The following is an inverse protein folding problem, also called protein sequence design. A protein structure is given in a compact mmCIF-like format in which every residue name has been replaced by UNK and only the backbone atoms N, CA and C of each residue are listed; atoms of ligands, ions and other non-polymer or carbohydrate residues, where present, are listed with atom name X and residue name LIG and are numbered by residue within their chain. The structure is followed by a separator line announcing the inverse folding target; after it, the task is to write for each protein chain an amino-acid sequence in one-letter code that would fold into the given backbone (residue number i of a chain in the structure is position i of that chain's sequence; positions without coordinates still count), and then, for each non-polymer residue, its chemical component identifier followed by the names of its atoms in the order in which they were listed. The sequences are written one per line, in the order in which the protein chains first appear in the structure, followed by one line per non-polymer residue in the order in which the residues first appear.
data_IF_993803765748
#
_entry.id   IF_993803765748
#
_cell.length_a   1.000
_cell.length_b   1.000
_cell.length_c   1.000
_cell.angle_alpha   90.00
_cell.angle_beta   90.00
_cell.angle_gamma   90.00
#
_symmetry.space_group_name_H-M   'P 1'
#
loop_
_entity.id
_entity.type
_entity.pdbx_description
1 polymer ?
#
# COMPACT_ATOMS: atom_id res chain seq x y z
N UNK A 1 0.58 -11.18 19.95
CA UNK A 1 1.82 -10.41 19.31
C UNK A 1 1.24 -9.39 18.16
N UNK A 2 1.25 -8.36 17.55
CA UNK A 2 0.21 -7.30 16.80
C UNK A 2 1.44 -7.73 15.75
N UNK A 3 0.33 -7.41 14.26
CA UNK A 3 0.98 -7.75 13.12
C UNK A 3 0.56 -6.45 12.00
N UNK A 4 1.39 -5.67 12.06
CA UNK A 4 0.82 -4.25 10.60
C UNK A 4 0.26 -4.61 9.46
N UNK A 5 -1.23 -4.69 9.39
CA UNK A 5 -1.55 -4.58 8.32
C UNK A 5 -1.61 -3.78 7.14
N UNK A 6 -1.84 -2.35 7.94
CA UNK A 6 -1.55 -1.28 6.72
C UNK A 6 -1.33 0.49 7.81
N UNK A 7 -0.14 0.88 7.32
CA UNK A 7 -0.25 2.27 8.11
C UNK A 7 -1.33 3.09 6.86
N UNK A 8 -1.78 4.11 7.74
CA UNK A 8 -2.28 5.37 7.75
C UNK A 8 -1.34 6.05 6.49
N UNK A 9 -1.19 6.32 5.19
CA UNK A 9 0.20 7.14 5.15
C UNK A 9 -0.31 8.97 4.33
N UNK A 10 0.36 10.14 4.16
CA UNK A 10 0.56 11.07 4.49
C UNK A 10 1.17 11.29 3.01
N UNK A 11 0.77 12.73 2.40
CA UNK A 11 1.25 13.00 0.91
C UNK A 11 2.65 13.17 0.97
N UNK A 12 3.84 12.66 0.16
CA UNK A 12 5.40 12.40 -0.17
C UNK A 12 5.93 13.19 -1.44
N UNK A 13 6.27 14.39 -0.73
CA UNK A 13 6.68 15.44 -2.11
C UNK A 13 7.53 14.66 -3.48
N UNK A 14 8.17 13.64 -2.81
CA UNK A 14 9.00 12.54 -3.64
C UNK A 14 7.96 11.57 -4.63
N UNK A 15 6.94 11.33 -4.53
CA UNK A 15 6.19 10.47 -4.60
C UNK A 15 4.92 11.26 -5.36
N UNK A 16 3.75 11.59 -4.70
CA UNK A 16 2.46 12.19 -4.80
C UNK A 16 2.11 13.47 -4.09
N UNK A 17 1.55 14.37 -4.59
CA UNK A 17 0.99 15.48 -3.80
C UNK A 17 0.15 16.04 -3.65
N UNK A 18 -0.95 14.99 -4.29
CA UNK A 18 -2.61 14.73 -4.31
C UNK A 18 -3.41 14.92 -2.97
N UNK A 19 -2.94 15.76 -1.85
CA UNK A 19 -3.92 15.57 -0.53
C UNK A 19 -5.07 14.87 -0.54
N UNK A 20 -5.69 15.03 -1.45
CA UNK A 20 -7.24 14.05 -1.43
C UNK A 20 -6.93 12.90 -1.55
N UNK A 21 -6.13 12.01 -2.40
CA UNK A 21 -5.38 10.81 -2.28
C UNK A 21 -5.42 10.01 -0.87
N UNK A 22 -5.15 11.02 0.07
CA UNK A 22 -4.60 10.79 1.63
C UNK A 22 -5.07 11.11 2.56
N UNK A 23 -5.74 12.41 2.50
CA UNK A 23 -6.68 12.84 3.96
C UNK A 23 -7.68 14.14 3.24
N UNK A 24 -9.21 14.27 3.83
CA UNK A 24 -9.29 15.02 3.62
C UNK A 24 -9.41 16.18 4.93
N UNK A 25 -9.60 17.87 4.85
CA UNK A 25 -9.25 18.05 6.41
C UNK A 25 -10.42 19.78 6.03
N UNK A 26 -11.13 19.97 6.97
CA UNK A 26 -11.35 21.50 6.88
C UNK A 26 -10.83 22.15 7.95
N UNK A 27 -9.79 22.46 7.19
CA UNK A 27 -8.66 23.73 7.56
C UNK A 27 -7.42 23.35 8.40
N UNK A 28 -7.29 22.11 8.54
CA UNK A 28 -6.36 21.19 8.29
C UNK A 28 -5.12 21.78 7.36
N UNK A 29 -3.84 22.03 7.97
CA UNK A 29 -2.67 22.33 6.93
C UNK A 29 -1.55 20.73 7.13
N UNK A 30 -0.94 20.51 5.90
CA UNK A 30 -0.13 19.37 6.16
C UNK A 30 0.99 20.04 5.69
N UNK A 31 1.90 19.76 6.73
CA UNK A 31 3.51 19.99 6.72
C UNK A 31 4.54 18.90 6.14
N UNK A 32 4.74 18.85 4.70
CA UNK A 32 5.64 18.33 3.81
C UNK A 32 7.02 17.66 4.62
N UNK A 33 7.77 18.78 5.17
CA UNK A 33 8.86 18.55 5.65
C UNK A 33 9.09 17.65 7.14
N UNK A 34 7.66 17.63 8.39
CA UNK A 34 7.74 17.05 9.19
C UNK A 34 6.61 16.37 8.77
N UNK A 35 6.44 16.04 7.80
CA UNK A 35 5.65 14.94 7.15
C UNK A 35 4.18 14.11 8.22
N UNK A 36 3.89 15.88 8.92
CA UNK A 36 2.24 15.68 9.67
C UNK A 36 1.30 16.95 9.37
N UNK A 37 -0.02 16.29 9.66
CA UNK A 37 -1.12 17.02 9.34
C UNK A 37 -1.53 17.77 10.36
N UNK A 38 -1.09 19.30 10.73
CA UNK A 38 -1.87 20.29 11.40
C UNK A 38 -3.55 19.96 11.83
N UNK A 39 -4.18 19.98 12.31
CA UNK A 39 -5.47 19.92 12.83
C UNK A 39 -6.15 21.13 13.66
N UNK A 40 -6.37 22.32 12.75
CA UNK A 40 -6.59 23.13 14.36
C UNK A 40 -8.01 22.79 14.72
N UNK A 41 -8.04 23.27 16.68
CA UNK A 41 -9.15 23.00 17.13
C UNK A 41 -10.72 23.19 16.42
N UNK A 42 -11.38 22.63 16.90
CA UNK A 42 -12.93 22.14 16.46
C UNK A 42 -12.97 21.84 14.68
N UNK A 43 -12.20 21.19 14.19
CA UNK A 43 -11.85 20.99 12.50
C UNK A 43 -11.69 19.70 13.32
N UNK A 44 -11.63 18.64 11.63
CA UNK A 44 -11.97 17.48 11.24
C UNK A 44 -10.87 16.55 10.18
N UNK A 45 -10.65 15.96 10.34
CA UNK A 45 -9.43 15.22 9.46
C UNK A 45 -10.01 13.54 8.86
N UNK A 46 -10.29 13.31 7.76
CA UNK A 46 -10.86 12.23 6.94
C UNK A 46 -9.78 11.18 6.75
N UNK A 47 -9.93 10.51 6.86
CA UNK A 47 -9.27 9.26 6.06
C UNK A 47 -10.08 8.04 5.15
N UNK A 48 -11.07 8.37 4.61
CA UNK A 48 -12.05 7.87 3.63
C UNK A 48 -11.42 8.06 2.44
N UNK A 49 -10.02 7.81 2.04
CA UNK A 49 -8.95 8.26 1.00
C UNK A 49 -8.86 7.04 0.12
N UNK A 50 -8.07 7.26 -1.09
CA UNK A 50 -7.86 6.12 -1.87
C UNK A 50 -6.67 5.47 -1.40
N UNK A 51 -5.66 5.90 -0.55
CA UNK A 51 -4.75 5.10 0.29
C UNK A 51 -5.20 4.82 1.18
N UNK A 52 -5.61 4.70 2.35
CA UNK A 52 -5.93 4.88 4.02
C UNK A 52 -7.54 4.15 3.57
N UNK A 53 -8.32 3.99 2.84
CA UNK A 53 -9.50 3.02 3.89
C UNK A 53 -8.98 1.93 3.47
N UNK A 54 -9.85 1.41 4.04
CA UNK A 54 -9.27 0.01 4.76
C UNK A 54 -10.30 -1.76 4.14
N UNK A 55 -10.04 -1.93 3.10
CA UNK A 55 -11.28 -2.42 2.25
C UNK A 55 -11.61 -4.17 3.35
N UNK A 56 -11.83 -3.89 4.12
CA UNK A 56 -12.57 -5.05 5.01
C UNK A 56 -13.13 -6.64 3.96
N UNK A 57 -13.93 -6.01 3.06
CA UNK A 57 -14.57 -6.76 1.87
C UNK A 57 -13.08 -7.87 1.29
N UNK A 58 -12.22 -7.34 0.78
CA UNK A 58 -11.06 -8.08 0.21
C UNK A 58 -10.72 -8.53 1.43
N UNK A 59 -10.04 -8.24 2.72
CA UNK A 59 -9.53 -8.84 3.83
C UNK A 59 -10.31 -10.19 3.97
N UNK A 60 -11.77 -10.46 4.59
CA UNK A 60 -12.51 -10.86 5.09
C UNK A 60 -12.89 -12.18 3.89
N UNK A 61 -12.84 -11.84 2.66
CA UNK A 61 -13.02 -12.72 1.72
C UNK A 61 -11.88 -13.60 1.65
N UNK A 62 -10.27 -12.67 1.25
CA UNK A 62 -9.28 -13.75 0.97
C UNK A 62 -8.36 -14.24 1.74
N UNK A 63 -8.36 -13.61 2.86
CA UNK A 63 -7.18 -14.13 4.05
C UNK A 63 -8.10 -14.45 5.33
N UNK A 64 -7.54 -14.76 5.96
CA UNK A 64 -8.02 -15.48 7.77
C UNK A 64 -8.13 -14.08 8.60
N UNK A 65 -7.89 -13.08 8.28
CA UNK A 65 -8.61 -12.01 9.41
C UNK A 65 -9.97 -12.05 10.07
N UNK A 66 -9.49 -12.16 11.11
CA UNK A 66 -10.15 -12.33 12.45
C UNK A 66 -10.50 -10.54 12.94
N UNK A 67 -9.24 -10.70 13.66
CA UNK A 67 -9.57 -9.54 14.03
C UNK A 67 -8.94 -8.10 14.08
N UNK A 68 -8.71 -7.00 14.55
CA UNK A 68 -9.05 -5.71 14.02
C UNK A 68 -8.58 -4.91 15.19
N UNK A 69 -7.23 -3.60 14.93
CA UNK A 69 -6.93 -3.02 16.01
C UNK A 69 -6.26 -1.80 15.09
N UNK A 70 -6.81 -0.12 16.35
CA UNK A 70 -5.96 0.76 15.84
C UNK A 70 -4.92 1.18 16.32
N UNK A 71 -3.70 1.71 16.21
CA UNK A 71 -3.10 2.21 17.18
C UNK A 71 -2.78 3.86 16.32
N UNK A 72 -2.56 4.74 17.20
CA UNK A 72 -3.70 6.23 17.06
C UNK A 72 -1.77 6.94 17.11
N UNK A 73 -1.15 7.93 16.20
CA UNK A 73 0.04 8.42 16.93
C UNK A 73 -0.61 10.32 16.36
N UNK A 74 -1.01 11.07 17.16
CA UNK A 74 -1.54 11.80 17.34
C UNK A 74 -1.26 12.58 18.59
N UNK A 75 -0.75 14.04 18.50
CA UNK A 75 -0.41 14.64 19.81
C UNK A 75 -1.62 15.85 19.73
N UNK A 76 -2.47 15.89 21.26
CA UNK A 76 -3.16 16.63 21.23
C UNK A 76 -4.98 15.96 21.75
N UNK A 77 -6.03 16.47 21.60
CA UNK A 77 -6.79 16.34 22.51
C UNK A 77 -8.08 15.77 21.24
N UNK A 78 -9.18 15.26 21.46
CA UNK A 78 -9.56 15.05 20.23
C UNK A 78 -10.84 13.91 20.43
N UNK A 79 -11.48 13.64 19.61
CA UNK A 79 -12.32 12.26 18.98
C UNK A 79 -11.87 11.59 18.48
N UNK A 80 -11.61 9.85 18.25
CA UNK A 80 -11.39 9.26 17.39
C UNK A 80 -12.37 8.63 17.01
N UNK A 81 -12.85 8.81 15.60
CA UNK A 81 -14.10 7.76 14.93
C UNK A 81 -13.80 6.75 13.98
N UNK A 82 -13.91 5.53 14.39
CA UNK A 82 -13.53 4.71 13.33
C UNK A 82 -14.81 4.01 12.73
N UNK A 83 -15.17 4.41 11.35
CA UNK A 83 -16.26 4.14 10.49
C UNK A 83 -16.31 3.03 9.44
N UNK A 84 -17.48 2.36 9.13
CA UNK A 84 -17.46 1.25 7.97
C UNK A 84 -18.25 2.38 6.95
N UNK A 85 -17.79 2.19 5.70
CA UNK A 85 -18.65 2.15 4.67
C UNK A 85 -19.45 1.24 3.57
N UNK A 86 -19.92 1.05 3.65
CA UNK A 86 -20.65 0.18 2.08
C UNK A 86 -22.19 0.91 1.31
N UNK A 87 -21.32 1.09 -0.18
CA UNK A 87 -23.17 1.21 -0.55
C UNK A 87 -23.34 2.85 -0.78
N UNK A 88 -22.41 3.56 0.14
CA UNK A 88 -22.81 4.72 0.45
C UNK A 88 -23.53 5.26 1.63
N UNK A 89 -23.79 3.66 2.64
CA UNK A 89 -24.23 4.01 4.33
C UNK A 89 -23.05 3.99 4.78
N UNK A 90 -22.66 4.75 6.01
CA UNK A 90 -22.07 4.67 6.56
C UNK A 90 -22.62 4.63 8.11
N UNK A 91 -21.48 3.64 8.64
CA UNK A 91 -22.01 3.62 10.43
C UNK A 91 -20.78 3.59 11.30
N UNK A 92 -20.75 3.76 12.39
CA UNK A 92 -19.60 4.17 13.48
C UNK A 92 -19.38 2.67 14.09
N UNK A 93 -18.37 2.22 14.00
CA UNK A 93 -17.99 0.84 14.40
C UNK A 93 -16.92 1.31 16.14
N UNK A 94 -16.79 2.41 16.10
CA UNK A 94 -16.08 2.87 17.52
C UNK A 94 -15.58 4.35 17.52
N UNK A 95 -15.87 4.81 18.82
CA UNK A 95 -15.49 6.24 19.07
C UNK A 95 -15.15 6.52 20.47
N UNK A 96 -13.98 6.79 20.26
CA UNK A 96 -13.62 6.73 21.40
C UNK A 96 -12.67 8.33 21.46
N UNK A 97 -12.85 8.79 23.44
CA UNK A 97 -12.11 10.06 23.70
C UNK A 97 -10.85 10.03 23.88
N UNK A 98 -9.80 10.97 22.91
CA UNK A 98 -8.36 10.64 22.64
C UNK A 98 -8.07 11.94 23.46
N UNK A 99 -6.85 11.57 24.23
CA UNK A 99 -6.04 12.42 25.05
C UNK A 99 -4.41 11.94 25.15
N UNK A 100 -3.39 12.50 24.06
CA UNK A 100 -2.16 12.14 23.95
C UNK A 100 -1.31 13.04 24.42
N UNK A 101 -0.24 13.35 25.06
CA UNK A 101 1.21 14.37 24.95
C UNK A 101 2.06 13.67 24.38
N UNK A 102 1.73 12.14 24.11
CA UNK A 102 2.78 11.67 22.96
C UNK A 102 2.76 11.11 21.84
N UNK A 103 3.55 10.47 21.12
CA UNK A 103 3.23 10.03 19.72
C UNK A 103 2.36 9.15 19.70
N UNK A 104 2.26 7.86 20.80
CA UNK A 104 1.77 6.31 20.22
C UNK A 104 0.85 6.06 21.63
N UNK A 105 -0.11 5.75 21.15
CA UNK A 105 -1.22 5.34 21.88
C UNK A 105 -1.23 3.51 22.11
N UNK A 106 -1.84 3.25 23.13
CA UNK A 106 -2.52 1.83 23.39
C UNK A 106 -3.30 1.16 21.89
N UNK A 107 -3.56 -0.36 21.50
CA UNK A 107 -4.38 -0.34 20.99
C UNK A 107 -5.20 -0.62 21.02
N UNK A 108 -6.57 -0.11 20.25
CA UNK A 108 -7.62 0.08 20.40
C UNK A 108 -8.42 -1.21 19.40
N UNK A 109 -9.40 -2.20 19.95
CA UNK A 109 -10.14 -3.13 19.41
C UNK A 109 -11.20 -2.44 18.67
N UNK A 110 -11.41 -2.87 17.12
CA UNK A 110 -12.53 -2.81 16.40
C UNK A 110 -13.02 -4.08 16.32
N UNK A 111 -14.59 -3.87 16.48
CA UNK A 111 -15.06 -5.04 16.38
C UNK A 111 -15.35 -5.27 14.87
N UNK A 112 -15.29 -6.02 13.82
CA UNK A 112 -14.93 -6.18 12.92
C UNK A 112 -16.28 -8.10 12.68
N UNK A 113 -16.64 -8.55 13.53
CA UNK A 113 -17.35 -9.59 13.71
C UNK A 113 -18.56 -9.35 12.56
N UNK A 114 -19.10 -8.73 12.78
CA UNK A 114 -20.44 -8.44 11.85
C UNK A 114 -20.48 -7.37 10.34
N UNK A 115 -19.02 -7.24 9.80
CA UNK A 115 -18.84 -6.96 8.52
C UNK A 115 -18.22 -7.61 7.95
N UNK A 116 -18.95 -7.78 6.61
CA UNK A 116 -18.34 -8.66 5.24
C UNK A 116 -17.61 -7.77 4.09
N UNK A 117 -18.38 -6.77 4.09
CA UNK A 117 -18.19 -5.97 2.47
C UNK A 117 -17.68 -4.09 2.95
N UNK A 118 -17.46 -3.44 1.79
CA UNK A 118 -17.12 -2.35 2.30
C UNK A 118 -15.58 -2.15 3.00
N UNK A 119 -15.10 -1.18 3.12
CA UNK A 119 -14.51 -0.21 3.78
C UNK A 119 -14.08 0.22 5.08
N UNK A 120 -13.46 -0.02 5.73
CA UNK A 120 -13.24 0.95 7.25
C UNK A 120 -11.91 1.90 6.82
N UNK A 121 -12.29 3.28 7.80
CA UNK A 121 -11.38 4.17 7.61
C UNK A 121 -11.87 5.26 9.21
N UNK A 122 -10.64 6.12 9.53
CA UNK A 122 -10.60 6.93 10.59
C UNK A 122 -10.91 8.19 10.42
N UNK A 123 -11.50 8.58 11.33
CA UNK A 123 -12.00 10.49 11.82
C UNK A 123 -11.28 11.04 12.98
N UNK A 124 -10.48 12.00 12.70
CA UNK A 124 -10.18 12.86 13.42
C UNK A 124 -10.92 13.74 13.84
N UNK A 125 -11.35 14.12 14.96
CA UNK A 125 -12.28 15.60 15.24
C UNK A 125 -11.47 16.07 16.69
N UNK A 126 -10.83 16.81 16.61
CA UNK A 126 -9.73 18.17 17.63
C UNK A 126 -10.99 18.97 18.56
N UNK A 127 -10.20 18.62 19.93
CA UNK A 127 -11.14 19.40 20.78
C UNK A 127 -9.74 20.64 20.83
N UNK A 128 -8.58 20.34 20.42
CA UNK A 128 -7.52 21.48 21.21
C UNK A 128 -7.12 21.71 19.33
N UNK A 129 -5.90 22.50 19.34
CA UNK A 129 -4.56 21.93 18.32
C UNK A 129 -4.01 20.84 18.03
N UNK A 130 -4.12 20.11 17.30
CA UNK A 130 -3.14 18.92 17.46
C UNK A 130 -2.69 18.49 15.94
N UNK A 131 -1.67 17.60 16.40
CA UNK A 131 -0.57 17.43 15.28
C UNK A 131 -0.74 15.91 14.82
N UNK A 132 -1.26 15.38 13.77
CA UNK A 132 -1.30 13.89 13.16
C UNK A 132 -0.41 13.38 12.96
N UNK A 133 0.03 12.22 13.30
CA UNK A 133 2.07 12.06 12.10
C UNK A 133 1.19 10.38 11.94
N UNK A 134 0.05 10.05 11.72
CA UNK A 134 -0.36 8.25 11.53
C UNK A 134 -1.58 7.36 12.49
N UNK A 135 -1.80 7.03 11.52
CA UNK A 135 -2.35 5.08 12.23
C UNK A 135 -1.74 4.50 11.52
N UNK A 136 -2.08 3.30 12.48
CA UNK A 136 -1.70 2.00 11.85
C UNK A 136 -2.80 1.17 12.19
N UNK A 137 -3.59 0.12 11.71
CA UNK A 137 -4.20 -0.86 11.75
C UNK A 137 -3.19 -2.66 11.65
N UNK A 138 -3.70 -3.17 12.70
CA UNK A 138 -3.15 -3.94 13.08
C UNK A 138 -4.09 -5.32 13.32
N UNK A 139 -3.50 -6.60 13.28
CA UNK A 139 -4.38 -7.86 14.12
C UNK A 139 -3.48 -8.29 14.73
N UNK A 140 -3.87 -9.15 15.61
CA UNK A 140 -3.33 -10.22 16.58
C UNK A 140 -3.18 -11.64 15.64
N UNK A 141 -3.96 -11.80 14.99
CA UNK A 141 -4.16 -13.44 13.97
C UNK A 141 -3.12 -13.95 13.92
N UNK A 142 -3.15 -15.05 13.61
CA UNK A 142 -1.95 -16.23 13.44
C UNK A 142 -1.28 -15.08 12.07
N UNK A 143 -0.01 -14.89 11.35
CA UNK A 143 0.34 -14.60 10.22
C UNK A 143 1.74 -15.20 9.76
N UNK A 144 1.73 -15.97 8.72
CA UNK A 144 2.75 -16.87 8.71
C UNK A 144 3.85 -16.39 7.74
N UNK A 145 4.91 -16.34 8.42
CA UNK A 145 6.65 -16.38 8.25
C UNK A 145 7.26 -16.58 6.70
N UNK A 146 7.35 -15.72 5.89
CA UNK A 146 8.34 -15.72 4.80
C UNK A 146 8.31 -14.45 4.51
N UNK A 147 9.68 -14.13 3.72
CA UNK A 147 9.93 -13.07 2.86
C UNK A 147 9.50 -13.10 1.29
N UNK A 148 9.46 -11.43 0.71
CA UNK A 148 8.85 -11.42 -0.56
C UNK A 148 10.10 -10.72 -1.25
N UNK A 149 10.50 -11.14 -2.58
CA UNK A 149 11.17 -10.80 -3.42
C UNK A 149 10.63 -9.57 -4.47
N UNK A 150 11.24 -8.49 -4.18
CA UNK A 150 10.71 -7.44 -5.25
C UNK A 150 11.76 -7.68 -6.67
N UNK A 151 11.62 -7.48 -7.76
CA UNK A 151 11.85 -8.23 -8.77
C UNK A 151 11.73 -7.01 -10.13
N UNK A 152 12.73 -6.20 -10.51
CA UNK A 152 12.90 -5.13 -11.14
C UNK A 152 13.88 -5.49 -12.62
N UNK A 153 12.85 -5.20 -13.56
CA UNK A 153 13.72 -5.92 -14.83
C UNK A 153 13.93 -4.41 -15.18
N UNK A 154 15.24 -4.16 -15.89
CA UNK A 154 16.14 -3.07 -16.61
C UNK A 154 16.42 -2.78 -17.66
N UNK A 155 16.59 -2.22 -18.76
CA UNK A 155 17.58 -1.87 -19.99
C UNK A 155 17.94 -0.75 -20.36
N UNK A 156 19.23 -0.46 -20.26
CA UNK A 156 19.99 1.07 -20.59
C UNK A 156 18.79 2.45 -19.70
N UNK A 157 18.70 1.88 -18.80
CA UNK A 157 17.79 2.88 -18.21
C UNK A 157 18.53 3.00 -16.96
N UNK A 158 19.89 3.25 -16.34
CA UNK A 158 20.79 3.04 -15.17
C UNK A 158 20.33 4.32 -14.23
N UNK A 159 20.14 5.13 -14.52
CA UNK A 159 19.77 6.32 -13.64
C UNK A 159 18.11 6.47 -12.94
N UNK A 160 17.65 5.77 -13.62
CA UNK A 160 16.06 5.51 -13.15
C UNK A 160 16.02 4.06 -12.04
N UNK A 161 16.89 3.30 -12.73
CA UNK A 161 17.27 1.89 -11.69
C UNK A 161 17.86 2.34 -10.43
N UNK A 162 18.82 2.83 -10.67
CA UNK A 162 19.55 3.75 -9.19
C UNK A 162 18.69 4.62 -8.61
N UNK A 163 17.81 5.09 -8.94
CA UNK A 163 17.32 5.96 -8.30
C UNK A 163 15.86 4.96 -7.10
N UNK A 164 15.55 3.78 -8.09
CA UNK A 164 14.66 3.08 -7.43
C UNK A 164 15.25 2.78 -6.09
N UNK A 165 16.58 1.76 -6.44
CA UNK A 165 16.92 1.15 -5.69
C UNK A 165 17.73 1.61 -4.40
N UNK A 166 18.24 2.91 -4.97
CA UNK A 166 18.39 3.74 -3.37
C UNK A 166 16.95 4.27 -2.65
N UNK A 167 15.80 4.64 -3.45
CA UNK A 167 14.66 4.66 -2.54
C UNK A 167 14.03 3.63 -1.40
N UNK A 168 14.21 2.63 -2.29
CA UNK A 168 13.75 0.72 -1.33
C UNK A 168 14.79 0.75 -0.96
N UNK A 169 16.16 1.24 -0.85
CA UNK A 169 16.62 0.84 0.28
C UNK A 169 16.78 1.10 1.36
N UNK A 170 16.63 2.77 1.35
CA UNK A 170 16.12 3.94 2.34
C UNK A 170 14.77 3.77 3.14
N UNK A 171 13.92 3.32 2.28
CA UNK A 171 12.64 3.37 2.88
C UNK A 171 11.72 1.98 3.21
N UNK A 172 12.67 1.04 3.13
CA UNK A 172 12.11 -0.50 2.88
C UNK A 172 13.22 -1.41 3.80
N UNK A 173 14.27 -1.35 2.77
CA UNK A 173 15.85 -2.92 2.88
C UNK A 173 16.35 -2.06 4.35
N UNK A 174 16.14 -0.97 5.00
CA UNK A 174 17.33 -0.44 5.77
C UNK A 174 16.13 -0.33 7.04
N UNK A 175 14.94 -0.46 7.19
CA UNK A 175 14.43 0.13 8.05
C UNK A 175 13.78 -0.98 8.91
N UNK A 176 14.28 -0.86 10.54
CA UNK A 176 14.24 -2.19 11.30
C UNK A 176 13.07 -3.47 11.25
N UNK A 177 11.95 -2.69 11.00
CA UNK A 177 11.01 -3.17 10.72
C UNK A 177 10.47 -3.95 9.42
N UNK A 178 10.94 -3.69 8.51
CA UNK A 178 10.64 -4.48 7.23
C UNK A 178 12.62 -4.96 6.81
N UNK A 179 13.29 -4.77 6.93
CA UNK A 179 14.58 -5.03 6.63
C UNK A 179 14.73 -7.27 6.27
N UNK A 180 14.06 -7.88 6.85
CA UNK A 180 14.27 -9.15 7.40
C UNK A 180 13.28 -9.84 6.38
N UNK A 181 12.06 -9.03 6.43
CA UNK A 181 10.89 -9.24 5.27
C UNK A 181 10.69 -9.08 3.36
N UNK A 182 11.74 -8.28 3.15
CA UNK A 182 12.15 -8.28 2.19
C UNK A 182 13.64 -8.13 0.78
N UNK A 183 13.63 -8.86 0.14
CA UNK A 183 14.93 -8.29 -0.67
C UNK A 183 14.42 -7.87 -2.09
N UNK A 184 15.87 -7.41 -3.19
CA UNK A 184 15.58 -6.90 -3.99
C UNK A 184 16.24 -7.00 -4.85
N UNK A 185 15.63 -8.17 -6.23
CA UNK A 185 16.44 -8.31 -7.41
C UNK A 185 16.74 -7.51 -8.17
N UNK A 186 17.40 -7.00 -8.92
CA UNK A 186 17.81 -6.48 -10.15
C UNK A 186 18.09 -6.97 -11.45
N UNK A 187 17.31 -7.64 -12.11
CA UNK A 187 17.65 -8.00 -13.82
C UNK A 187 18.22 -6.84 -14.98
N UNK A 188 19.50 -6.37 -15.04
CA UNK A 188 19.72 -5.38 -15.90
C UNK A 188 20.09 -6.41 -17.03
N UNK A 189 19.17 -6.10 -18.52
CA UNK A 189 19.54 -6.94 -19.49
C UNK A 189 20.42 -6.16 -20.38
N UNK A 190 20.38 -4.43 -19.97
CA UNK A 190 21.38 -3.50 -20.90
C UNK A 190 22.87 -3.74 -20.77
N UNK A 191 23.55 -2.20 -21.17
CA UNK A 191 24.92 -2.24 -20.47
C UNK A 191 25.03 -2.70 -18.81
N UNK A 192 26.06 -2.98 -18.54
CA UNK A 192 26.47 -3.66 -17.36
C UNK A 192 26.40 -2.65 -15.95
N UNK A 193 25.84 -2.53 -15.16
CA UNK A 193 25.68 -2.16 -14.06
C UNK A 193 26.39 -2.23 -12.81
N UNK A 194 27.59 -1.77 -12.41
CA UNK A 194 28.46 -2.03 -11.33
C UNK A 194 27.42 -1.32 -9.87
N UNK A 195 26.61 -2.19 -9.28
CA UNK A 195 25.74 -1.93 -8.03
C UNK A 195 26.76 -2.97 -6.75
N UNK A 196 27.11 -2.39 -5.88
CA UNK A 196 27.58 -3.74 -4.57
C UNK A 196 26.04 -4.15 -4.30
N UNK A 197 25.93 -5.17 -4.46
CA UNK A 197 25.10 -6.29 -3.79
C UNK A 197 25.35 -6.24 -2.09
N UNK A 198 24.21 -6.18 -1.62
CA UNK A 198 24.16 -5.86 -0.56
C UNK A 198 23.13 -5.52 0.52
N UNK A 199 22.75 -5.88 1.70
CA UNK A 199 21.35 -5.05 2.62
C UNK A 199 20.05 -5.97 1.82
N UNK A 200 19.99 -7.39 1.01
CA UNK A 200 18.90 -8.01 0.45
C UNK A 200 18.58 -7.16 -0.84
N UNK A 201 20.23 -6.45 -1.61
CA UNK A 201 19.98 -6.36 -2.78
C UNK A 201 21.08 -7.14 -3.59
N UNK A 202 20.16 -7.67 -4.77
CA UNK A 202 21.21 -8.35 -6.08
C UNK A 202 20.80 -7.69 -7.38
N UNK A 203 22.01 -7.55 -7.64
CA UNK A 203 22.27 -6.58 -9.55
C UNK A 203 22.16 -7.93 -10.23
N UNK A 204 22.19 -8.15 -10.99
CA UNK A 204 22.36 -9.32 -11.90
C UNK A 204 22.32 -8.88 -13.67
N UNK A 205 23.29 -8.87 -13.86
CA UNK A 205 23.83 -8.34 -15.47
C UNK A 205 23.05 -9.94 -16.49
N UNK A 206 22.37 -9.66 -17.34
CA UNK A 206 21.62 -10.28 -17.92
C UNK A 206 21.65 -10.04 -19.42
N UNK A 207 21.82 -11.23 -20.32
CA UNK A 207 21.42 -10.95 -22.01
C UNK A 207 20.03 -10.12 -22.07
N UNK A 208 20.04 -9.61 -23.37
CA UNK A 208 18.95 -9.10 -23.36
C UNK A 208 17.65 -10.14 -23.86
N UNK A 209 17.03 -10.62 -22.78
CA UNK A 209 15.87 -11.48 -23.53
C UNK A 209 14.29 -10.98 -23.02
N UNK A 210 14.09 -9.32 -23.14
CA UNK A 210 13.01 -8.65 -23.15
C UNK A 210 12.68 -8.78 -21.57
N UNK A 211 11.35 -7.86 -21.30
CA UNK A 211 10.67 -8.06 -19.89
C UNK A 211 10.52 -9.26 -19.54
N UNK A 212 10.00 -10.35 -20.36
CA UNK A 212 9.79 -11.65 -19.82
C UNK A 212 10.47 -12.28 -19.81
N UNK A 213 12.41 -12.40 -20.55
CA UNK A 213 13.35 -13.12 -19.80
C UNK A 213 13.61 -12.76 -18.90
N UNK A 214 14.08 -11.07 -18.72
CA UNK A 214 14.35 -10.54 -17.48
C UNK A 214 13.78 -10.85 -16.10
N UNK A 215 12.40 -10.64 -15.94
CA UNK A 215 10.88 -11.04 -15.07
C UNK A 215 11.35 -12.59 -14.52
N UNK A 216 11.51 -12.98 -15.70
CA UNK A 216 11.95 -14.62 -15.29
C UNK A 216 12.71 -15.31 -14.58
N UNK A 217 14.35 -14.97 -14.99
CA UNK A 217 15.15 -14.81 -14.41
C UNK A 217 15.52 -14.14 -13.05
N UNK A 218 14.74 -13.00 -12.70
CA UNK A 218 14.47 -12.25 -11.43
C UNK A 218 13.61 -13.70 -10.31
N UNK A 219 12.68 -14.11 -11.18
CA UNK A 219 11.74 -15.43 -10.79
C UNK A 219 12.73 -16.71 -9.89
N UNK A 220 13.16 -17.15 -10.86
CA UNK A 220 14.70 -18.13 -10.87
C UNK A 220 15.83 -18.05 -9.73
N UNK A 221 15.70 -16.98 -9.55
CA UNK A 221 16.72 -15.96 -8.79
C UNK A 221 16.66 -16.00 -7.07
N UNK A 222 14.67 -15.26 -7.39
CA UNK A 222 13.84 -15.25 -5.47
C UNK A 222 13.96 -16.91 -5.62
N UNK A 223 13.60 -18.05 -6.24
CA UNK A 223 12.94 -19.43 -6.22
C UNK A 223 14.47 -19.92 -4.81
N UNK A 224 15.50 -19.47 -5.11
CA UNK A 224 17.18 -20.25 -4.74
C UNK A 224 17.32 -19.51 -3.17
N UNK A 225 16.02 -18.30 -3.05
CA UNK A 225 15.86 -17.93 -1.40
C UNK A 225 16.10 -18.67 -0.34
N UNK A 226 15.71 -19.26 0.21
CA UNK A 226 15.34 -20.21 1.42
C UNK A 226 14.07 -19.78 1.93
N UNK A 227 14.00 -18.25 2.62
CA UNK A 227 13.11 -18.10 3.15
C UNK A 227 11.87 -17.14 2.09
N UNK A 228 12.16 -16.61 0.93
CA UNK A 228 11.26 -16.10 -0.06
C UNK A 228 9.99 -16.89 -0.48
N UNK A 229 9.02 -16.74 -0.32
CA UNK A 229 7.64 -17.34 -0.81
C UNK A 229 7.04 -16.41 -1.38
N UNK A 230 7.20 -15.43 -1.48
CA UNK A 230 6.34 -14.30 -2.46
C UNK A 230 7.21 -13.57 -3.47
N UNK A 231 6.75 -13.02 -4.55
CA UNK A 231 7.52 -12.58 -5.42
C UNK A 231 6.46 -11.41 -6.40
N UNK A 232 7.02 -10.08 -6.14
CA UNK A 232 6.61 -9.11 -6.77
C UNK A 232 7.44 -8.58 -8.01
N UNK A 233 6.20 -8.21 -9.17
CA UNK A 233 7.52 -7.80 -10.14
C UNK A 233 6.93 -6.70 -9.92
N UNK A 234 7.82 -5.59 -10.22
CA UNK A 234 7.86 -3.96 -10.63
C UNK A 234 8.82 -3.49 -11.52
N UNK A 235 8.05 -2.21 -12.33
CA UNK A 235 9.03 -1.84 -13.38
C UNK A 235 9.80 -0.92 -12.40
N UNK A 236 11.30 -0.46 -13.27
CA UNK A 236 12.22 0.38 -13.36
C UNK A 236 12.29 1.74 -12.70
N UNK A 237 11.09 2.52 -13.45
CA UNK A 237 10.73 3.73 -13.01
C UNK A 237 9.41 4.03 -12.35
N UNK A 238 8.49 2.99 -12.20
CA UNK A 238 7.19 3.13 -11.41
C UNK A 238 7.49 3.24 -9.94
N UNK A 239 6.74 4.82 -9.67
CA UNK A 239 6.57 5.30 -8.38
C UNK A 239 5.71 4.80 -7.93
N UNK A 240 5.82 4.34 -6.81
CA UNK A 240 4.82 3.18 -5.69
C UNK A 240 5.12 3.47 -4.64
N UNK A 241 3.85 3.67 -3.58
CA UNK A 241 3.87 3.83 -2.28
C UNK A 241 4.15 2.47 -1.28
N UNK A 242 5.46 2.64 -0.63
CA UNK A 242 6.22 1.53 0.06
C UNK A 242 5.09 0.65 1.20
N UNK A 243 4.16 1.54 0.69
CA UNK A 243 3.10 0.82 1.78
C UNK A 243 2.31 -0.11 1.00
N UNK A 244 2.14 0.20 -0.04
CA UNK A 244 1.33 -0.65 -0.75
C UNK A 244 2.23 -2.23 -1.02
N UNK A 245 3.68 -2.15 -1.41
CA UNK A 245 4.56 -3.29 -0.85
C UNK A 245 3.80 -3.69 0.17
N UNK A 246 4.43 -3.00 1.31
CA UNK A 246 4.40 -3.79 2.47
C UNK A 246 3.06 -4.43 2.75
N UNK A 247 1.32 -3.45 2.72
CA UNK A 247 -0.05 -4.13 2.52
C UNK A 247 0.52 -5.16 1.68
N UNK A 248 0.41 -5.35 0.35
CA UNK A 248 0.59 -6.88 -0.30
C UNK A 248 1.35 -8.04 0.21
N UNK A 249 2.54 -7.28 0.71
CA UNK A 249 3.08 -8.86 1.60
C UNK A 249 2.01 -9.00 2.76
N UNK A 250 1.80 -8.40 3.10
CA UNK A 250 1.17 -8.85 4.67
C UNK A 250 -0.63 -9.28 4.47
N UNK A 251 -1.22 -8.94 3.36
CA UNK A 251 -2.50 -9.81 2.72
C UNK A 251 -1.64 -10.53 2.23
N UNK A 252 -0.53 -11.26 1.18
CA UNK A 252 -0.62 -12.64 0.79
C UNK A 252 0.10 -13.56 2.15
N UNK A 253 0.60 -13.23 3.51
CA UNK A 253 1.11 -13.84 3.87
C UNK A 253 0.22 -14.43 5.50
N UNK A 254 -1.13 -13.70 5.22
CA UNK A 254 -2.78 -14.04 5.53
C UNK A 254 -3.43 -14.94 4.88
N UNK A 255 -3.37 -15.07 3.42
CA UNK A 255 -4.11 -15.72 2.26
C UNK A 255 -4.82 -17.19 2.37
N UNK A 256 -5.69 -17.37 2.04
CA UNK A 256 -6.34 -18.62 2.47
C UNK A 256 -5.90 -19.87 1.45
N UNK A 257 -5.74 -19.16 0.18
CA UNK A 257 -5.62 -19.77 -0.96
C UNK A 257 -3.82 -19.40 -1.56
N UNK A 258 -3.64 -20.09 -1.30
CA UNK A 258 -1.68 -20.55 -1.53
C UNK A 258 -1.58 -19.45 -3.03
N UNK A 259 -2.66 -20.11 -3.92
CA UNK A 259 -2.39 -19.55 -5.33
C UNK A 259 -2.91 -18.12 -5.68
N UNK A 260 -3.20 -17.33 -4.18
CA UNK A 260 -3.96 -15.75 -4.18
C UNK A 260 -2.82 -14.74 -5.03
N UNK A 261 -2.77 -14.63 -6.19
CA UNK A 261 -2.03 -13.19 -6.62
C UNK A 261 -2.77 -12.03 -6.38
N UNK A 262 -1.97 -10.89 -5.97
CA UNK A 262 -2.47 -9.25 -6.17
C UNK A 262 -1.47 -8.34 -6.90
N UNK A 263 -2.65 -8.05 -7.44
CA UNK A 263 -2.61 -6.94 -8.54
C UNK A 263 -2.73 -5.53 -8.14
N UNK A 264 -2.00 -4.57 -7.95
CA UNK A 264 -2.46 -3.20 -8.20
C UNK A 264 -2.87 -2.69 -8.87
N UNK A 265 -3.21 -1.26 -9.00
CA UNK A 265 -3.79 -0.29 -9.72
C UNK A 265 -2.45 0.73 -10.05
N UNK A 266 -3.00 0.89 -11.53
CA UNK A 266 -1.70 2.20 -12.10
C UNK A 266 -2.28 3.30 -12.14
N UNK A 267 -1.86 4.23 -11.83
CA UNK A 267 -2.32 5.54 -11.86
C UNK A 267 -1.33 6.52 -12.73
N UNK A 268 -2.59 7.32 -13.52
CA UNK A 268 -1.34 8.34 -14.58
C UNK A 268 -0.78 8.90 -13.97
N UNK A 269 0.79 8.94 -14.43
CA UNK A 269 1.76 9.76 -14.00
C UNK A 269 1.45 11.48 -14.08
N UNK A 270 0.84 11.90 -15.22
CA UNK A 270 0.48 13.23 -15.65
C UNK A 270 -0.55 13.90 -14.67
N UNK A 271 -1.66 12.85 -14.23
CA UNK A 271 -2.26 13.17 -13.65
C UNK A 271 -2.73 11.60 -12.51
N UNK A 272 -1.83 11.99 -11.36
CA UNK A 272 -1.64 10.58 -10.25
C UNK A 272 -3.38 10.48 -9.97
N UNK A 273 -4.19 11.68 -9.62
CA UNK A 273 -5.77 11.41 -9.25
C UNK A 273 -6.37 10.26 -10.23
N UNK A 274 -5.76 10.05 -11.00
CA UNK A 274 -7.03 8.95 -12.24
C UNK A 274 -6.52 7.84 -12.32
N UNK A 275 -6.91 6.93 -12.53
CA UNK A 275 -6.47 5.30 -12.27
C UNK A 275 -6.71 5.35 -14.19
N UNK A 276 -5.34 4.79 -14.17
CA UNK A 276 -5.20 3.86 -15.91
C UNK A 276 -5.75 2.76 -15.63
N UNK A 277 -5.17 2.00 -14.93
CA UNK A 277 -5.55 0.11 -15.21
C UNK A 277 -5.85 -0.19 -13.27
N UNK A 278 -6.72 -1.04 -13.18
CA UNK A 278 -7.08 -1.99 -11.74
C UNK A 278 -7.54 -3.52 -12.36
N UNK A 279 -6.42 -3.81 -12.90
CA UNK A 279 -5.92 -5.04 -14.06
C UNK A 279 -7.24 -5.06 -14.81
N UNK A 280 -7.12 -6.27 -15.80
CA UNK A 280 -7.81 -5.86 -16.85
C UNK A 280 -8.59 -7.17 -17.56
N UNK A 281 -9.72 -6.64 -17.87
CA UNK A 281 -10.60 -7.79 -18.87
C UNK A 281 -9.88 -8.39 -20.24
N UNK A 282 -9.21 -9.88 -20.51
CA UNK A 282 -9.10 -10.22 -21.37
C UNK A 282 -10.50 -10.48 -21.69
N UNK A 283 -10.80 -10.00 -23.38
CA UNK A 283 -11.61 -10.58 -24.33
C UNK A 283 -11.21 -11.95 -25.28
N UNK A 284 -11.92 -12.85 -25.63
CA UNK A 284 -11.32 -13.81 -26.69
C UNK A 284 -11.40 -13.53 -28.39
N UNK A 285 -11.65 -11.93 -28.59
CA UNK A 285 -11.05 -11.01 -29.71
C UNK A 285 -10.25 -10.46 -29.63
N UNK A 286 -9.14 -10.90 -28.29
CA UNK A 286 -7.63 -10.21 -28.12
C UNK A 286 -8.14 -8.31 -27.81
N UNK A 287 -9.34 -8.59 -27.54
CA UNK A 287 -9.50 -7.02 -26.36
C UNK A 287 -8.98 -6.60 -25.31
N UNK A 288 -8.05 -5.81 -25.03
CA UNK A 288 -7.91 -5.38 -24.04
C UNK A 288 -8.67 -4.68 -22.84
N UNK A 289 -9.52 -4.48 -21.92
CA UNK A 289 -10.46 -3.51 -21.08
C UNK A 289 -9.79 -3.18 -19.77
N UNK A 290 -9.52 -2.43 -19.80
CA UNK A 290 -9.10 -1.88 -18.41
C UNK A 290 -9.82 -1.34 -17.59
N UNK A 291 -9.93 -2.25 -16.13
CA UNK A 291 -10.96 -2.21 -15.04
C UNK A 291 -10.79 -0.90 -14.64
N UNK A 292 -11.85 0.04 -14.37
CA UNK A 292 -11.48 1.06 -13.44
C UNK A 292 -10.84 2.38 -14.16
N UNK A 293 -10.50 2.39 -15.69
CA UNK A 293 -9.97 3.24 -16.23
C UNK A 293 -10.76 4.61 -16.12
N UNK A 294 -9.71 5.50 -16.26
CA UNK A 294 -10.54 6.96 -15.44
C UNK A 294 -11.30 7.44 -14.70
N UNK A 295 -11.21 6.04 -13.45
CA UNK A 295 -11.98 6.43 -12.21
C UNK A 295 -11.35 7.61 -11.70
N UNK A 296 -11.41 8.74 -11.12
CA UNK A 296 -11.20 9.74 -9.99
C UNK A 296 -11.20 9.22 -8.96
N UNK A 297 -10.04 8.77 -8.06
CA UNK A 297 -9.93 8.47 -7.32
C UNK A 297 -10.02 9.24 -6.04
N UNK A 298 -9.88 10.53 -6.07
CA UNK A 298 -10.11 11.50 -4.92
C UNK A 298 -11.79 11.20 -4.56
N UNK A 299 -12.39 10.82 -5.75
CA UNK A 299 -14.07 11.36 -4.94
C UNK A 299 -14.42 10.14 -4.38
N UNK A 300 -15.11 10.76 -3.24
CA UNK A 300 -15.34 9.75 -2.12
C UNK A 300 -16.48 8.60 -2.35
N UNK A 301 -17.25 8.17 -3.73
CA UNK A 301 -18.13 7.64 -4.62
C UNK A 301 -17.43 6.64 -5.75
N UNK A 302 -15.80 7.38 -5.77
CA UNK A 302 -15.32 5.98 -6.45
C UNK A 302 -14.51 5.28 -5.65
N UNK A 303 -14.67 5.41 -4.42
CA UNK A 303 -13.69 4.30 -3.44
C UNK A 303 -15.09 3.02 -3.33
N UNK A 304 -16.34 3.40 -3.12
CA UNK A 304 -16.92 2.04 -3.19
C UNK A 304 -17.11 1.68 -4.76
N UNK A 305 -16.85 2.29 -5.76
CA UNK A 305 -16.60 1.67 -7.05
C UNK A 305 -15.41 1.02 -7.03
N UNK A 306 -14.23 1.56 -6.81
CA UNK A 306 -12.90 1.11 -6.77
C UNK A 306 -12.72 -0.28 -5.94
N UNK A 307 -13.72 -0.56 -4.45
CA UNK A 307 -13.82 -1.57 -3.65
C UNK A 307 -14.82 -2.89 -4.12
N UNK A 308 -15.45 -2.75 -5.12
CA UNK A 308 -16.32 -3.44 -5.93
C UNK A 308 -15.21 -3.73 -7.20
N UNK A 309 -14.99 -4.97 -6.52
CA UNK A 309 -14.10 -5.94 -7.48
C UNK A 309 -15.03 -6.11 -8.91
N UNK A 310 -14.46 -6.71 -10.28
CA UNK A 310 -14.43 -7.28 -11.12
C UNK A 310 -13.68 -8.52 -11.71
N UNK A 311 -14.32 -9.69 -12.13
CA UNK A 311 -13.47 -10.53 -12.72
C UNK A 311 -12.45 -9.89 -13.99
N UNK A 312 -11.49 -10.08 -13.27
CA UNK A 312 -10.38 -9.64 -14.39
C UNK A 312 -9.31 -10.93 -14.78
N UNK A 313 -9.02 -10.85 -16.07
CA UNK A 313 -8.09 -12.01 -16.93
C UNK A 313 -6.64 -11.35 -16.81
N UNK A 314 -6.16 -10.46 -16.39
CA UNK A 314 -5.11 -9.93 -16.72
C UNK A 314 -4.40 -8.59 -15.99
N UNK A 315 -3.45 -8.84 -15.26
CA UNK A 315 -2.44 -8.00 -14.16
C UNK A 315 -1.45 -7.81 -15.05
N UNK A 316 -1.12 -6.40 -14.52
CA UNK A 316 0.30 -5.77 -15.16
C UNK A 316 1.40 -6.23 -14.34
N UNK A 317 2.82 -6.22 -15.25
CA UNK A 317 3.51 -6.45 -14.25
C UNK A 317 4.41 -5.36 -13.48
N UNK A 318 3.84 -4.28 -13.71
CA UNK A 318 4.28 -3.00 -12.61
C UNK A 318 3.99 -2.67 -11.27
N UNK A 319 2.94 -4.24 -11.03
CA UNK A 319 2.89 -4.57 -9.49
C UNK A 319 2.19 -5.54 -9.69
N UNK A 320 2.37 -7.08 -9.73
CA UNK A 320 2.18 -8.37 -9.94
C UNK A 320 2.45 -8.85 -8.86
N UNK A 321 1.94 -9.73 -7.75
CA UNK A 321 2.69 -10.27 -6.80
C UNK A 321 1.91 -11.73 -6.51
#
# INVERSE_FOLDING_TARGET
MYFLLQKVILPNIDLCTEEQLYFRTQGGKYNYTSRNLLVPRHKVAYFDTFFNAFSIKKWKKYTTLTSLFLRVNIIGRGTITVRHKENGVIRVLKQIDFKSSCNISDEIEIDISKINFGYIYVEWQSDEDSVLNGFELLTKDHVSKSSMALVITTYNRKEAVTKTINRINKTLLTQSEFKDRFKLIVVNNGEAINHPSGNGIIVINNENLGGSGGFMRGLIEAGKINDVKHVIFMDDDGSCEIESICRTHAFLLMAKDKNTVVTDCMLFEDNPAIIHESGAIWHRDFLHYPDKHYLDAREIDSLDTFDNERKIGYGGWWFFA
#
